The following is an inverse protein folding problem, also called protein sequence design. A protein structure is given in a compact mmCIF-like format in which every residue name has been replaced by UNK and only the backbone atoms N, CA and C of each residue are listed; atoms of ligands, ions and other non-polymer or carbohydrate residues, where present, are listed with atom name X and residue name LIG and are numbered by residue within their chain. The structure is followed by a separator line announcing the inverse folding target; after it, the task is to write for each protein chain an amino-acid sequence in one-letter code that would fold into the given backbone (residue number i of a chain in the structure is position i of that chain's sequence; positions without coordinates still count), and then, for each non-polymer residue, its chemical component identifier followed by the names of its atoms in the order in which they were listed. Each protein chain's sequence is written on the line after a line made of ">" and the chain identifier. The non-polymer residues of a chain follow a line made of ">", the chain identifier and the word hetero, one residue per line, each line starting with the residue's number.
data_IF_487940050518
#
_entry.id   IF_487940050518
#
_cell.length_a   1.000
_cell.length_b   1.000
_cell.length_c   1.000
_cell.angle_alpha   90.00
_cell.angle_beta   90.00
_cell.angle_gamma   90.00
#
_symmetry.space_group_name_H-M   'P 1'
#
loop_
_entity.id
_entity.type
_entity.pdbx_description
1 polymer ?
#
# COMPACT_ATOMS: atom_id res chain seq x y z
N UNK A 1 12.38 17.34 -1.38
CA UNK A 1 12.54 19.07 -1.06
C UNK A 1 12.37 19.09 0.70
N UNK A 2 12.14 20.70 1.12
CA UNK A 2 11.87 20.83 2.63
C UNK A 2 10.09 20.71 3.22
N UNK A 3 9.37 20.66 1.70
CA UNK A 3 7.70 20.51 2.25
C UNK A 3 7.57 19.38 2.60
N UNK A 4 8.69 18.56 2.33
CA UNK A 4 8.61 16.70 2.90
C UNK A 4 8.73 16.97 4.30
N UNK A 5 9.27 17.79 4.90
CA UNK A 5 9.15 17.72 6.45
C UNK A 5 7.84 18.08 7.02
N UNK A 6 7.30 18.56 6.66
CA UNK A 6 5.85 19.10 7.38
C UNK A 6 5.41 17.87 8.08
N UNK A 7 5.27 17.53 7.08
CA UNK A 7 4.32 16.15 6.96
C UNK A 7 4.90 14.85 7.91
N UNK A 8 4.23 14.18 8.71
CA UNK A 8 4.63 13.25 9.53
C UNK A 8 4.47 11.85 8.62
N UNK A 9 5.22 10.92 8.47
CA UNK A 9 5.50 9.54 7.92
C UNK A 9 5.44 8.05 8.79
N UNK A 10 4.74 7.43 8.00
CA UNK A 10 5.05 5.91 9.07
C UNK A 10 5.48 4.89 7.81
N UNK A 11 5.26 4.02 8.36
CA UNK A 11 5.85 2.48 8.04
C UNK A 11 4.32 1.97 7.56
N UNK A 12 4.13 1.48 6.68
CA UNK A 12 2.84 0.39 6.47
C UNK A 12 2.86 -0.24 6.19
N UNK A 13 2.70 -1.88 6.62
CA UNK A 13 2.53 -3.16 5.65
C UNK A 13 1.89 -2.80 4.67
N UNK A 14 2.31 -3.89 3.34
CA UNK A 14 1.35 -4.25 2.40
C UNK A 14 1.31 -5.98 2.12
N UNK A 15 0.29 -6.46 2.19
CA UNK A 15 -0.25 -7.49 2.17
C UNK A 15 -0.87 -7.56 0.73
N UNK A 16 -0.53 -8.55 0.12
CA UNK A 16 -1.46 -9.43 -1.30
C UNK A 16 -2.59 -10.53 -0.77
N UNK A 17 -3.49 -10.01 -0.80
CA UNK A 17 -4.32 -11.44 -0.03
C UNK A 17 -3.94 -12.60 1.06
N UNK A 18 -3.67 -11.26 2.08
CA UNK A 18 -3.19 -11.67 3.09
C UNK A 18 -1.82 -12.41 3.77
N UNK A 19 -0.96 -11.99 2.40
CA UNK A 19 0.47 -12.33 2.59
C UNK A 19 1.07 -11.37 2.70
N UNK A 20 1.79 -11.09 3.48
CA UNK A 20 3.14 -9.70 3.39
C UNK A 20 3.63 -9.78 1.93
N UNK A 21 4.20 -8.20 1.81
CA UNK A 21 4.84 -8.33 0.48
C UNK A 21 6.15 -7.81 0.72
N UNK A 22 5.92 -6.09 2.03
CA UNK A 22 6.74 -5.36 1.73
C UNK A 22 6.01 -4.49 2.46
N UNK A 23 6.85 -3.20 3.14
CA UNK A 23 6.27 -1.87 3.64
C UNK A 23 6.32 -0.89 2.35
N UNK A 24 5.79 0.10 2.89
CA UNK A 24 5.36 1.55 2.19
C UNK A 24 5.41 2.36 3.50
N UNK A 25 6.28 3.61 2.81
CA UNK A 25 6.14 5.20 3.76
C UNK A 25 5.29 5.75 3.24
N UNK A 26 4.21 6.39 4.05
CA UNK A 26 3.67 7.42 3.97
C UNK A 26 2.89 8.35 4.45
N UNK A 27 2.35 9.32 4.30
CA UNK A 27 2.15 9.97 5.38
C UNK A 27 1.29 9.85 6.34
N UNK A 28 1.25 10.03 7.85
CA UNK A 28 0.26 9.34 8.74
C UNK A 28 -0.94 10.24 8.03
N UNK A 29 -1.91 9.14 8.43
CA UNK A 29 -3.76 10.08 8.40
C UNK A 29 -3.90 9.74 6.43
N UNK A 30 -2.87 9.27 5.82
CA UNK A 30 -3.28 8.77 4.05
C UNK A 30 -4.46 8.50 4.51
N UNK A 31 -5.52 8.50 3.31
CA UNK A 31 -6.74 8.16 2.91
C UNK A 31 -6.41 6.61 1.94
N UNK A 32 -7.15 5.50 1.62
CA UNK A 32 -7.13 4.38 0.92
C UNK A 32 -6.66 4.77 -0.51
N UNK A 33 -6.45 5.50 -1.28
CA UNK A 33 -6.51 5.91 -2.11
C UNK A 33 -4.70 6.26 -2.32
N UNK A 34 -4.24 7.23 -1.53
CA UNK A 34 -2.94 7.74 -1.34
C UNK A 34 -2.18 6.26 -0.92
N UNK A 35 -2.59 5.61 -0.17
CA UNK A 35 -1.73 4.23 0.55
C UNK A 35 -2.27 2.88 -0.92
N UNK A 36 -3.05 3.19 -1.03
CA UNK A 36 -2.94 1.58 -2.59
C UNK A 36 -1.76 2.11 -3.80
N UNK A 37 -1.97 3.53 -4.21
CA UNK A 37 -0.93 4.13 -5.29
C UNK A 37 -0.01 3.95 -4.44
N UNK A 38 0.47 4.04 -3.32
CA UNK A 38 1.61 4.30 -2.90
C UNK A 38 2.03 2.52 -2.81
N UNK A 39 1.29 1.67 -2.68
CA UNK A 39 1.37 0.29 -2.48
C UNK A 39 1.99 -0.36 -3.94
N UNK A 40 0.75 0.23 -5.12
CA UNK A 40 1.15 0.10 -6.03
C UNK A 40 2.50 0.11 -6.81
N UNK A 41 3.04 1.48 -6.56
CA UNK A 41 4.54 1.67 -6.78
C UNK A 41 5.86 0.86 -6.15
N UNK A 42 5.57 0.35 -5.20
CA UNK A 42 6.21 -1.05 -4.36
C UNK A 42 6.51 -1.91 -5.65
N UNK A 43 7.62 -2.09 -5.58
CA UNK A 43 8.20 -3.31 -6.95
C UNK A 43 8.00 -4.57 -6.03
N UNK A 44 8.26 -4.81 -4.76
CA UNK A 44 7.27 -6.22 -4.75
C UNK A 44 5.91 -6.28 -4.56
N UNK A 45 5.35 -5.38 -4.57
CA UNK A 45 3.66 -5.53 -4.40
C UNK A 45 3.52 -5.74 -6.19
N UNK A 46 4.40 -4.60 -6.71
CA UNK A 46 3.80 -4.73 -8.35
C UNK A 46 4.00 -6.21 -8.71
N UNK A 47 5.26 -7.17 -8.16
CA UNK A 47 5.44 -8.29 -8.93
C UNK A 47 4.02 -9.05 -8.47
N UNK A 48 3.59 -8.92 -7.27
CA UNK A 48 2.99 -9.94 -7.04
C UNK A 48 1.64 -9.66 -7.13
N UNK A 49 1.36 -8.50 -7.84
CA UNK A 49 -0.12 -7.94 -8.32
C UNK A 49 -0.18 -8.05 -9.83
N UNK A 50 1.10 -9.03 -10.49
CA UNK A 50 1.41 -8.66 -11.87
C UNK A 50 0.18 -9.67 -12.27
N UNK A 51 -0.26 -9.25 -13.45
CA UNK A 51 -0.99 -10.09 -14.05
C UNK A 51 -2.64 -10.07 -13.19
N UNK A 52 -2.63 -9.68 -12.16
CA UNK A 52 -4.38 -9.77 -11.77
C UNK A 52 -4.54 -8.44 -11.25
N UNK A 53 -5.90 -8.74 -10.90
CA UNK A 53 -6.36 -7.68 -10.74
C UNK A 53 -6.74 -7.17 -9.09
N UNK A 54 -7.10 -6.10 -8.71
CA UNK A 54 -7.65 -5.46 -7.06
C UNK A 54 -9.03 -5.65 -6.69
N UNK A 55 -9.52 -7.15 -6.41
CA UNK A 55 -10.82 -6.92 -6.45
C UNK A 55 -11.37 -6.07 -4.69
N UNK A 56 -10.26 -5.86 -3.81
CA UNK A 56 -11.20 -5.66 -2.86
C UNK A 56 -9.73 -4.95 -2.37
N UNK A 57 -9.91 -3.83 -1.43
CA UNK A 57 -8.67 -3.00 -0.83
C UNK A 57 -9.41 -3.24 0.66
N UNK A 58 -8.19 -3.48 1.73
CA UNK A 58 -8.74 -3.62 3.12
C UNK A 58 -7.76 -2.74 3.77
N UNK A 59 -8.13 -1.66 4.18
CA UNK A 59 -7.16 -0.32 4.36
C UNK A 59 -7.56 0.07 5.92
N UNK A 60 -6.34 -0.64 6.73
CA UNK A 60 -6.77 -0.32 8.43
C UNK A 60 -5.56 0.83 8.58
N UNK A 61 -6.74 2.09 8.80
CA UNK A 61 -5.46 3.64 8.94
C UNK A 61 -4.48 3.60 9.83
N UNK A 62 -3.47 4.15 9.59
CA UNK A 62 -1.97 3.68 10.24
C UNK A 62 -1.20 2.28 10.81
N UNK A 63 -1.81 1.56 9.65
CA UNK A 63 -1.34 0.33 10.02
C UNK A 63 -1.01 -0.11 8.86
N UNK A 64 -1.96 -1.10 8.15
CA UNK A 64 -1.43 -1.93 7.40
C UNK A 64 -2.62 -1.56 5.92
N UNK A 65 -2.35 -2.27 4.53
CA UNK A 65 -3.38 -2.26 3.66
C UNK A 65 -2.76 -3.91 3.32
N UNK A 66 -4.15 -3.99 2.71
CA UNK A 66 -4.35 -5.40 2.77
C UNK A 66 -4.85 -5.68 0.98
N UNK A 67 -4.14 -5.76 -0.02
CA UNK A 67 -5.08 -5.98 -1.42
C UNK A 67 -5.51 -7.50 -1.51
N UNK A 68 -6.46 -7.40 -1.64
CA UNK A 68 -7.28 -8.37 -2.44
C UNK A 68 -6.94 -8.57 -3.62
N UNK A 69 -6.83 -9.61 -4.28
CA UNK A 69 -6.66 -9.52 -5.91
C UNK A 69 -6.66 -11.27 -6.61
N UNK A 70 -7.18 -11.15 -7.91
CA UNK A 70 -7.53 -12.66 -8.33
C UNK A 70 -7.00 -12.39 -9.70
N UNK A 71 -6.44 -13.72 -10.40
CA UNK A 71 -5.99 -13.99 -11.75
C UNK A 71 -7.01 -12.73 -12.61
N UNK A 72 -6.44 -12.31 -13.31
CA UNK A 72 -7.42 -11.93 -14.79
C UNK A 72 -8.25 -12.63 -15.39
#
# INVERSE_FOLDING_TARGET
>A
SAASDVYKRQEMAVQVSGKFKGTIIVPVDSDQDTVVEAAKASENVAKAIAGMQIVKVIHVKNKLVNLIVKPC
#
